data_IF_014692714332
#
_entry.id   IF_014692714332
#
_cell.length_a   1.000
_cell.length_b   1.000
_cell.length_c   1.000
_cell.angle_alpha   90.00
_cell.angle_beta   90.00
_cell.angle_gamma   90.00
#
_symmetry.space_group_name_H-M   'P 1'
#
loop_
_entity.id
_entity.type
_entity.pdbx_description
1 polymer ?
#
# COMPACT_ATOMS: atom_id res chain seq x y z
N UNK A 1 4.97 -14.85 7.08
CA UNK A 1 4.23 -13.91 7.48
C UNK A 1 4.55 -12.38 7.72
N UNK A 2 4.46 -11.21 7.21
CA UNK A 2 4.95 -10.38 7.38
C UNK A 2 3.42 -9.00 6.21
N UNK A 3 2.65 -8.92 7.24
CA UNK A 3 1.59 -8.53 7.00
C UNK A 3 1.89 -6.88 7.22
N UNK A 4 0.74 -6.31 6.48
CA UNK A 4 0.90 -4.95 6.83
C UNK A 4 0.03 -4.72 8.31
N UNK A 5 1.07 -3.80 8.91
CA UNK A 5 -0.20 -3.44 10.27
C UNK A 5 0.07 -1.90 10.35
N UNK A 6 0.32 -1.05 9.61
CA UNK A 6 0.33 0.39 9.42
C UNK A 6 0.90 0.74 8.29
N UNK A 7 0.87 2.00 8.15
CA UNK A 7 0.96 3.14 6.76
C UNK A 7 1.08 4.37 7.63
N UNK A 8 2.27 5.02 7.62
CA UNK A 8 2.25 6.85 7.29
C UNK A 8 2.82 7.06 6.24
N UNK A 9 1.57 8.38 6.01
CA UNK A 9 1.96 8.96 4.36
C UNK A 9 2.31 10.62 4.66
N UNK A 10 3.32 11.09 3.96
CA UNK A 10 3.44 12.58 4.15
C UNK A 10 3.79 13.28 2.35
N UNK A 11 2.55 14.11 1.88
CA UNK A 11 2.73 14.71 0.72
C UNK A 11 1.20 14.96 0.79
N UNK A 12 1.24 15.54 -1.31
CA UNK A 12 -0.30 15.89 -1.23
C UNK A 12 -1.04 14.52 -1.53
N UNK A 13 -2.36 14.53 -1.74
CA UNK A 13 -3.69 13.46 -1.47
C UNK A 13 -3.25 12.44 -0.43
N UNK A 14 -2.56 12.29 0.48
CA UNK A 14 -2.01 11.39 1.26
C UNK A 14 -3.50 11.28 2.05
N UNK A 15 -4.09 12.32 2.35
CA UNK A 15 -5.05 12.19 2.73
C UNK A 15 -6.56 11.05 2.62
N UNK A 16 -6.21 11.55 1.23
CA UNK A 16 -7.11 10.31 0.16
C UNK A 16 -7.03 9.14 0.05
N UNK A 17 -5.52 8.99 -0.15
CA UNK A 17 -5.42 7.69 -0.40
C UNK A 17 -4.86 6.67 0.56
N UNK A 18 -4.63 7.31 1.89
CA UNK A 18 -4.57 6.57 3.00
C UNK A 18 -5.38 5.32 3.24
N UNK A 19 -6.53 6.30 2.63
CA UNK A 19 -7.89 4.88 2.73
C UNK A 19 -7.81 3.56 2.09
N UNK A 20 -6.60 3.46 1.22
CA UNK A 20 -6.10 2.26 0.24
C UNK A 20 -5.45 1.25 1.34
N UNK A 21 -4.32 2.16 2.28
CA UNK A 21 -3.73 1.45 3.26
C UNK A 21 -4.96 0.78 4.75
N UNK A 22 -5.39 1.68 4.37
CA UNK A 22 -6.54 0.92 5.87
C UNK A 22 -6.91 0.14 5.34
N UNK A 23 -7.73 -0.43 4.26
CA UNK A 23 -8.06 -2.00 3.81
C UNK A 23 -7.29 -2.74 3.92
N UNK A 24 -5.91 -2.63 3.36
CA UNK A 24 -4.64 -3.43 3.78
C UNK A 24 -4.56 -4.05 4.69
N UNK A 25 -4.67 -3.39 5.91
CA UNK A 25 -4.26 -3.29 7.10
C UNK A 25 -5.68 -4.62 7.80
N UNK A 26 -7.20 -3.56 7.02
CA UNK A 26 -8.32 -4.53 8.11
C UNK A 26 -8.14 -6.05 6.91
N UNK A 27 -7.60 -6.01 5.82
CA UNK A 27 -7.82 -7.22 5.27
C UNK A 27 -7.04 -8.61 5.60
N UNK A 28 -5.58 -7.70 6.47
CA UNK A 28 -5.06 -8.99 6.76
C UNK A 28 -3.84 -9.09 6.28
N UNK A 29 -3.54 -8.15 4.78
CA UNK A 29 -2.62 -8.45 3.65
C UNK A 29 -1.28 -8.85 3.81
N UNK A 30 -0.85 -9.67 3.47
CA UNK A 30 0.69 -9.84 3.33
C UNK A 30 1.10 -8.63 2.52
N UNK A 31 2.60 -8.12 2.41
CA UNK A 31 3.33 -7.30 1.88
C UNK A 31 3.14 -8.15 0.29
N UNK A 32 3.33 -9.29 0.18
CA UNK A 32 3.21 -9.95 -1.19
C UNK A 32 2.12 -10.14 -1.84
N UNK A 33 0.92 -10.05 -1.47
CA UNK A 33 -0.74 -10.37 -1.57
C UNK A 33 -0.82 -8.79 -2.25
N UNK A 34 -0.96 -7.53 -1.35
CA UNK A 34 -0.95 -6.26 -1.18
C UNK A 34 -0.44 -5.77 -2.95
N UNK A 35 0.58 -6.50 -3.70
CA UNK A 35 1.82 -6.30 -4.33
C UNK A 35 0.71 -6.51 -5.78
N UNK A 36 -0.56 -7.32 -6.14
CA UNK A 36 -0.69 -8.18 -6.96
C UNK A 36 -2.30 -6.85 -6.91
N UNK A 37 -2.37 -6.16 -6.12
CA UNK A 37 -3.24 -4.66 -6.30
C UNK A 37 -3.41 -3.86 -7.45
N UNK A 38 -3.74 -3.82 -8.27
CA UNK A 38 -4.28 -3.23 -9.57
C UNK A 38 -4.49 -1.31 -8.48
N UNK A 39 -3.82 -0.38 -9.03
CA UNK A 39 -3.34 0.65 -8.90
C UNK A 39 -3.96 1.41 -10.41
N UNK A 40 -4.95 2.24 -10.74
CA UNK A 40 -5.07 3.15 -11.77
C UNK A 40 -4.15 4.02 -12.37
N UNK A 41 -3.42 3.39 -13.92
CA UNK A 41 -2.89 4.79 -13.86
C UNK A 41 -3.09 6.28 -15.16
N UNK A 42 -2.85 6.98 -14.77
CA UNK A 42 -2.13 7.67 -14.09
C UNK A 42 -2.29 8.07 -12.49
N UNK A 43 -1.86 7.96 -11.42
CA UNK A 43 -2.45 8.04 -9.95
C UNK A 43 -1.89 8.02 -9.00
N UNK A 44 -1.73 9.24 -8.22
CA UNK A 44 -0.48 9.34 -6.83
C UNK A 44 -0.65 7.69 -5.97
N UNK A 45 -2.05 7.00 -6.26
CA UNK A 45 -2.34 5.81 -5.25
C UNK A 45 -1.01 4.66 -5.80
N UNK A 46 -0.76 5.18 -6.82
CA UNK A 46 0.62 4.11 -7.43
C UNK A 46 2.15 4.18 -6.47
N UNK A 47 2.20 5.39 -6.11
CA UNK A 47 3.14 5.57 -4.89
C UNK A 47 2.95 4.25 -3.88
N UNK A 48 1.48 3.54 -3.36
CA UNK A 48 1.64 2.47 -2.48
C UNK A 48 2.19 1.20 -3.17
N UNK A 49 1.25 0.93 -4.60
CA UNK A 49 2.51 -0.20 -4.81
C UNK A 49 3.81 -0.36 -5.03
N UNK A 50 4.26 0.85 -5.40
CA UNK A 50 6.18 0.98 -5.45
C UNK A 50 6.72 0.83 -4.47
N UNK A 51 6.25 1.72 -3.24
CA UNK A 51 6.69 1.46 -1.60
C UNK A 51 6.43 -0.26 -1.30
N UNK A 52 5.47 -0.70 -1.43
CA UNK A 52 5.17 -2.35 -1.01
C UNK A 52 5.99 -3.32 -1.86
N UNK A 53 7.33 -3.15 -3.04
CA UNK A 53 8.23 -3.55 -4.02
C UNK A 53 9.11 -3.34 -3.29
N UNK A 54 9.43 -1.86 -2.46
CA UNK A 54 10.70 -1.82 -1.60
C UNK A 54 11.09 -2.86 -0.76
N UNK A 55 10.13 -3.92 -0.14
CA UNK A 55 10.34 -4.70 0.98
C UNK A 55 10.46 -5.91 0.38
N UNK A 56 12.32 -6.48 0.34
CA UNK A 56 12.26 -7.87 0.50
C UNK A 56 11.49 -9.17 0.60
N UNK A 57 11.77 -9.99 -0.42
CA UNK A 57 10.89 -11.26 0.06
C UNK A 57 12.00 -12.05 0.94
N UNK A 58 11.81 -12.20 2.29
CA UNK A 58 12.33 -13.20 3.60
C UNK A 58 11.33 -14.04 4.11
#
# INVERSE_FOLDING_TARGET
HRNVIGVHMLGSYSSEIIWGAAAMVEGELRVTDAREIIFPHPTVSEIIRETLWEFGDK
#
